data_IF_032607127412
#
_entry.id   IF_032607127412
#
_cell.length_a   1.000
_cell.length_b   1.000
_cell.length_c   1.000
_cell.angle_alpha   90.00
_cell.angle_beta   90.00
_cell.angle_gamma   90.00
#
_symmetry.space_group_name_H-M   'P 1'
#
loop_
_entity.id
_entity.type
_entity.pdbx_description
1 polymer ?
#
# COMPACT_ATOMS: atom_id res chain seq x y z
N UNK A 1 20.72 5.82 4.60
CA UNK A 1 20.74 4.10 3.79
C UNK A 1 19.58 3.91 3.73
N UNK A 2 18.74 3.01 2.86
CA UNK A 2 17.43 3.02 2.52
C UNK A 2 17.23 2.49 4.29
N UNK A 3 15.73 2.52 4.32
CA UNK A 3 15.24 1.84 5.48
C UNK A 3 13.71 0.87 4.75
N UNK A 4 13.51 -0.37 5.83
CA UNK A 4 12.39 -1.01 5.67
C UNK A 4 11.13 -0.75 6.37
N UNK A 5 9.81 -0.45 5.83
CA UNK A 5 8.70 -0.44 6.53
C UNK A 5 7.64 -1.16 6.66
N UNK A 6 7.52 -2.16 7.37
CA UNK A 6 6.81 -3.14 7.48
C UNK A 6 5.68 -3.13 8.30
N UNK A 7 4.40 -3.55 7.57
CA UNK A 7 3.43 -3.71 8.15
C UNK A 7 1.87 -5.19 7.91
N UNK A 8 1.09 -5.38 8.44
CA UNK A 8 0.54 -5.79 8.48
C UNK A 8 -0.68 -5.26 7.31
N UNK A 9 -0.81 -6.27 6.05
CA UNK A 9 -2.36 -5.67 5.52
C UNK A 9 -3.40 -6.01 6.03
N UNK A 10 -4.37 -5.44 6.70
CA UNK A 10 -5.72 -5.93 7.67
C UNK A 10 -6.75 -5.86 6.33
N UNK A 11 -6.59 -5.50 5.70
CA UNK A 11 -7.75 -5.37 4.38
C UNK A 11 -6.93 -5.80 3.03
N UNK A 12 -6.85 -6.54 2.02
CA UNK A 12 -6.20 -6.38 1.15
C UNK A 12 -7.55 -6.30 0.18
N UNK A 13 -8.24 -5.28 -0.18
CA UNK A 13 -8.99 -4.95 -1.27
C UNK A 13 -8.42 -4.55 -2.53
N UNK A 14 -6.92 -3.80 -2.64
CA UNK A 14 -6.71 -3.62 -3.86
C UNK A 14 -6.40 -1.85 -3.46
N UNK A 15 -6.74 -1.32 -2.29
CA UNK A 15 -7.20 0.17 -2.45
C UNK A 15 -5.90 0.63 -1.62
N UNK A 16 -5.32 -0.03 -0.88
CA UNK A 16 -4.10 0.61 -0.23
C UNK A 16 -3.03 -0.64 0.50
N UNK A 17 -2.11 -1.17 -0.38
CA UNK A 17 -1.95 -0.47 -1.41
C UNK A 17 -3.01 -0.70 -2.42
N UNK A 18 -2.58 0.58 -3.32
CA UNK A 18 -3.03 0.06 -4.77
C UNK A 18 -1.87 -0.22 -5.92
N UNK A 19 -2.30 -1.37 -6.56
CA UNK A 19 -0.93 -2.05 -7.26
C UNK A 19 -1.29 -1.68 -8.76
N UNK A 20 -2.59 -0.87 -9.22
CA UNK A 20 -3.08 -1.03 -10.71
C UNK A 20 -2.37 0.20 -11.47
N UNK A 21 -2.41 -0.46 -12.49
CA UNK A 21 -2.14 0.23 -13.66
C UNK A 21 -0.74 0.85 -13.64
N UNK A 22 0.31 -0.07 -13.42
CA UNK A 22 1.71 -0.08 -13.50
C UNK A 22 2.53 0.63 -12.31
N UNK A 23 1.78 1.12 -11.43
CA UNK A 23 2.07 1.50 -10.21
C UNK A 23 1.58 1.34 -8.90
N UNK A 24 2.55 0.81 -7.91
CA UNK A 24 1.80 0.66 -6.63
C UNK A 24 2.10 1.97 -5.99
N UNK A 25 0.62 2.43 -5.29
CA UNK A 25 0.67 3.33 -4.43
C UNK A 25 0.48 3.22 -3.13
N UNK A 26 0.62 4.08 -2.20
CA UNK A 26 0.75 4.37 -0.63
C UNK A 26 -0.27 6.09 -0.85
N UNK A 27 -1.51 5.97 -1.34
CA UNK A 27 -2.09 7.22 -0.92
C UNK A 27 -2.60 7.79 0.23
N UNK A 28 -3.28 6.42 0.53
CA UNK A 28 -4.27 6.71 1.60
C UNK A 28 -3.38 5.39 2.79
N UNK A 29 -4.30 6.11 3.99
CA UNK A 29 -3.56 5.28 5.36
C UNK A 29 -2.25 4.93 5.56
N UNK A 30 -1.86 4.22 6.47
CA UNK A 30 -0.61 4.33 6.99
C UNK A 30 0.40 5.60 6.81
N UNK A 31 -0.12 6.55 7.66
CA UNK A 31 -0.32 8.04 7.51
C UNK A 31 1.55 8.47 7.80
N UNK A 32 1.97 6.85 8.95
CA UNK A 32 3.50 7.34 9.71
C UNK A 32 4.30 7.06 8.93
N UNK A 33 4.16 5.88 7.94
CA UNK A 33 5.07 5.11 7.16
C UNK A 33 5.04 6.79 5.73
N UNK A 34 3.60 6.74 4.96
CA UNK A 34 3.80 8.26 4.27
C UNK A 34 4.73 9.68 4.95
N UNK A 35 4.52 10.05 5.62
CA UNK A 35 5.57 10.76 6.44
C UNK A 35 7.24 10.24 6.45
N UNK A 36 7.22 9.35 6.89
CA UNK A 36 8.74 9.10 7.42
C UNK A 36 9.61 8.34 5.93
N UNK A 37 8.91 7.36 4.84
CA UNK A 37 9.91 6.89 4.19
C UNK A 37 10.08 7.68 3.18
N UNK A 38 11.42 7.58 2.64
CA UNK A 38 12.10 8.48 2.48
C UNK A 38 12.54 7.44 0.18
N UNK A 39 12.34 8.14 -0.54
CA UNK A 39 12.82 7.68 -1.81
C UNK A 39 14.22 6.26 -1.96
N UNK A 40 13.99 5.19 -2.20
CA UNK A 40 14.59 4.03 -2.20
C UNK A 40 14.90 3.59 -1.04
N UNK A 41 13.56 3.74 0.36
CA UNK A 41 12.97 2.80 1.14
C UNK A 41 12.19 1.92 1.03
N UNK A 42 12.00 0.89 1.36
CA UNK A 42 11.10 -0.30 1.23
C UNK A 42 9.94 -0.26 1.98
N UNK A 43 8.81 -0.90 1.25
CA UNK A 43 7.95 -0.53 2.19
C UNK A 43 7.15 -1.95 1.93
N UNK A 44 6.50 -3.28 2.86
CA UNK A 44 6.62 -4.56 2.75
C UNK A 44 5.02 -4.42 3.77
N UNK A 45 4.43 -5.10 2.79
CA UNK A 45 3.05 -5.82 3.28
C UNK A 45 2.99 -7.09 3.38
N UNK A 46 2.56 -7.75 4.99
CA UNK A 46 2.59 -9.01 5.59
C UNK A 46 1.04 -9.57 5.43
N UNK A 47 0.27 -10.57 4.87
CA UNK A 47 -0.50 -10.84 5.14
C UNK A 47 -1.53 -10.87 6.55
N UNK A 48 -2.95 -10.37 6.94
CA UNK A 48 -3.47 -10.61 7.78
C UNK A 48 -3.40 -12.26 8.39
N UNK A 49 -3.52 -12.28 9.57
CA UNK A 49 -3.87 -13.75 10.67
C UNK A 49 -5.25 -13.65 11.21
N UNK A 50 -6.19 -12.92 10.85
CA UNK A 50 -7.21 -12.66 11.37
C UNK A 50 -8.23 -14.11 10.40
N UNK A 51 -9.04 -14.23 11.64
CA UNK A 51 -9.25 -15.59 11.50
C UNK A 51 -10.49 -15.46 10.08
N UNK A 52 -11.07 -14.83 9.45
CA UNK A 52 -11.59 -14.82 8.09
C UNK A 52 -10.75 -14.78 6.88
N UNK A 53 -9.35 -14.34 7.34
CA UNK A 53 -8.18 -13.93 5.80
C UNK A 53 -7.37 -14.94 6.21
N UNK A 54 -6.90 -15.44 7.33
CA UNK A 54 -5.80 -16.65 7.15
C UNK A 54 -4.51 -16.61 6.41
N UNK A 55 -3.98 -15.34 6.28
CA UNK A 55 -2.84 -15.15 5.41
C UNK A 55 -1.52 -14.55 5.78
N UNK A 56 -1.17 -14.85 7.53
CA UNK A 56 -0.26 -14.48 8.67
C UNK A 56 0.63 -15.16 7.64
N UNK A 57 1.99 -14.77 8.11
CA UNK A 57 3.10 -15.15 7.36
C UNK A 57 3.87 -14.83 5.61
N UNK A 58 2.69 -14.45 5.10
CA UNK A 58 2.56 -14.11 3.47
C UNK A 58 2.38 -13.21 3.25
N UNK A 59 3.64 -12.94 1.91
CA UNK A 59 3.97 -11.50 1.73
C UNK A 59 2.58 -11.53 0.59
N UNK A 60 2.02 -9.91 0.77
CA UNK A 60 0.92 -9.37 -0.06
C UNK A 60 1.74 -8.51 -1.16
N UNK A 61 2.62 -8.16 -0.81
CA UNK A 61 3.55 -6.59 -1.82
C UNK A 61 4.59 -6.30 -0.91
N UNK A 62 5.54 -5.94 -1.88
CA UNK A 62 6.72 -5.28 -1.61
C UNK A 62 6.87 -4.31 -2.82
N UNK A 63 6.99 -2.63 -2.36
CA UNK A 63 7.80 -1.64 -3.35
C UNK A 63 8.67 -1.17 -2.70
N UNK A 64 9.83 -0.99 -3.44
CA UNK A 64 10.53 0.63 -3.18
C UNK A 64 10.08 1.98 -3.65
N UNK A 65 10.21 2.75 -2.74
CA UNK A 65 9.66 3.80 -3.30
C UNK A 65 10.55 4.65 -4.03
N UNK A 66 10.03 5.09 -5.36
CA UNK A 66 10.55 5.88 -6.53
C UNK A 66 9.97 6.99 -6.46
N UNK A 67 9.15 7.71 -6.16
CA UNK A 67 8.51 8.72 -6.23
C UNK A 67 8.02 8.83 -4.89
N UNK A 68 7.46 10.20 -4.86
CA UNK A 68 7.00 11.16 -3.95
C UNK A 68 6.41 12.11 -4.21
N UNK A 69 5.04 12.72 -3.48
CA UNK A 69 4.20 13.77 -4.39
C UNK A 69 3.13 14.04 -3.21
N UNK A 70 2.23 15.39 -3.10
CA UNK A 70 1.52 15.40 -2.50
C UNK A 70 0.24 15.22 -2.99
N UNK A 71 -1.19 15.30 -3.12
CA UNK A 71 -2.64 14.67 -3.08
C UNK A 71 -2.82 16.02 -4.50
N UNK A 72 -2.29 17.03 -4.63
CA UNK A 72 -2.61 17.68 -5.66
C UNK A 72 -1.98 17.65 -6.55
N UNK A 73 -0.35 17.32 -6.78
CA UNK A 73 0.09 16.86 -7.64
C UNK A 73 -0.10 15.25 -8.28
N UNK A 74 -0.43 14.77 -6.97
CA UNK A 74 -1.14 13.30 -7.74
C UNK A 74 -2.39 13.19 -8.21
N UNK A 75 -3.27 13.85 -7.84
CA UNK A 75 -4.81 14.54 -8.77
C UNK A 75 -4.62 14.88 -9.89
N UNK A 76 -3.62 15.75 -10.05
CA UNK A 76 -3.44 16.52 -11.81
C UNK A 76 -2.64 15.89 -12.48
N UNK A 77 -1.85 14.49 -12.10
CA UNK A 77 -0.91 14.06 -13.01
C UNK A 77 -1.61 12.79 -13.77
N UNK A 78 -1.91 13.01 -15.24
CA UNK A 78 -2.16 11.85 -16.51
C UNK A 78 -2.12 10.51 -15.64
N UNK A 79 -1.18 10.18 -15.24
CA UNK A 79 -0.59 8.65 -15.27
C UNK A 79 -1.25 8.20 -14.06
N UNK A 80 -2.08 9.07 -13.04
CA UNK A 80 -3.01 8.33 -12.32
C UNK A 80 -4.11 8.77 -12.36
N UNK A 81 -5.33 9.20 -13.26
CA UNK A 81 -6.17 9.20 -14.10
C UNK A 81 -6.92 8.27 -13.39
N UNK A 82 -6.82 7.03 -13.88
CA UNK A 82 -7.16 5.99 -13.68
C UNK A 82 -7.17 5.57 -12.24
N UNK A 83 -6.29 6.09 -11.87
CA UNK A 83 -6.39 5.89 -9.93
C UNK A 83 -7.39 6.44 -9.10
N UNK A 84 -8.21 7.30 -9.76
CA UNK A 84 -9.46 7.81 -9.52
C UNK A 84 -10.64 6.70 -9.33
N UNK A 85 -11.33 6.32 -8.28
CA UNK A 85 -12.20 5.57 -8.30
C UNK A 85 -13.87 5.56 -8.95
N UNK A 86 -14.00 4.57 -9.79
CA UNK A 86 -15.52 4.61 -10.59
C UNK A 86 -16.23 3.53 -9.75
N UNK A 87 -16.98 4.04 -8.55
CA UNK A 87 -17.97 2.89 -8.23
C UNK A 87 -18.71 1.85 -8.57
N UNK A 88 -19.32 2.49 -9.82
CA UNK A 88 -19.83 1.33 -10.75
C UNK A 88 -19.01 0.76 -11.81
N UNK A 89 -17.80 1.07 -11.95
CA UNK A 89 -16.85 0.28 -13.09
C UNK A 89 -16.69 -1.10 -12.26
N UNK A 90 -15.62 -1.77 -12.72
CA UNK A 90 -15.14 -3.18 -12.28
C UNK A 90 -14.16 -2.95 -11.23
N UNK A 91 -14.27 -3.95 -10.60
CA UNK A 91 -13.56 -4.01 -9.09
C UNK A 91 -12.08 -3.31 -8.85
N UNK A 92 -11.67 -3.44 -9.97
CA UNK A 92 -10.08 -2.66 -9.97
C UNK A 92 -10.56 -1.05 -10.46
N UNK A 93 -11.46 -0.66 -11.01
CA UNK A 93 -11.84 0.40 -11.33
C UNK A 93 -12.28 1.75 -9.98
N UNK A 94 -13.10 0.36 -9.47
CA UNK A 94 -13.77 0.92 -7.72
C UNK A 94 -12.76 0.95 -6.68
N UNK A 95 -11.46 0.56 -6.59
CA UNK A 95 -10.39 0.56 -5.57
C UNK A 95 -9.50 1.67 -5.95
N UNK A 96 -9.88 2.34 -6.77
CA UNK A 96 -9.14 3.82 -6.61
C UNK A 96 -8.62 4.43 -5.73
N UNK A 97 -7.43 5.07 -5.33
CA UNK A 97 -6.93 5.81 -4.17
C UNK A 97 -6.62 6.90 -4.26
N UNK A 98 -6.79 7.81 -5.67
CA UNK A 98 -6.49 9.06 -5.52
C UNK A 98 -8.34 9.51 -5.08
N UNK A 99 -8.52 10.09 -3.90
CA UNK A 99 -10.06 9.82 -3.37
C UNK A 99 -9.78 11.64 -3.09
N UNK A 100 -8.62 12.44 -2.56
CA UNK A 100 -8.84 13.25 -1.77
C UNK A 100 -8.15 14.81 -3.03
N UNK A 101 -9.26 15.18 -2.75
CA UNK A 101 -8.73 16.87 -3.78
C UNK A 101 -9.13 17.92 -3.04
N UNK A 102 -9.03 19.22 -3.68
CA UNK A 102 -9.26 20.30 -3.26
C UNK A 102 -9.74 21.70 -4.33
N UNK A 103 -10.44 22.59 -3.85
CA UNK A 103 -10.77 23.28 -5.08
C UNK A 103 -9.26 24.33 -5.10
N UNK A 104 -8.63 24.41 -4.34
CA UNK A 104 -7.52 25.14 -4.37
C UNK A 104 -6.63 25.11 -3.65
N UNK A 105 -5.25 25.58 -3.09
CA UNK A 105 -4.27 25.34 -1.96
C UNK A 105 -5.13 25.97 -0.50
N UNK A 106 -4.93 25.50 -0.19
CA UNK A 106 -5.19 25.79 1.64
C UNK A 106 -6.71 25.54 1.66
N UNK A 107 -7.58 25.35 0.58
CA UNK A 107 -8.89 24.85 0.79
C UNK A 107 -9.28 23.80 1.41
N UNK A 108 -10.20 23.32 2.07
CA UNK A 108 -10.91 22.20 2.67
C UNK A 108 -10.92 21.22 1.93
N UNK A 109 -10.03 19.70 2.28
CA UNK A 109 -10.41 18.86 1.54
C UNK A 109 -11.28 18.16 1.56
N UNK A 110 -11.90 17.62 0.03
CA UNK A 110 -13.01 16.82 -0.63
C UNK A 110 -12.74 15.46 -0.83
N UNK A 111 -13.70 14.85 -0.67
CA UNK A 111 -13.20 13.13 -0.91
C UNK A 111 -14.29 12.31 -2.00
N UNK A 112 -13.81 11.73 -2.42
CA UNK A 112 -14.19 11.05 -3.75
C UNK A 112 -15.46 10.08 -3.69
N UNK A 113 -16.06 9.49 -3.75
CA UNK A 113 -16.59 8.01 -3.03
C UNK A 113 -16.04 7.22 -3.66
N UNK A 114 -16.00 6.20 -2.17
CA UNK A 114 -14.24 5.55 -2.66
C UNK A 114 -14.44 5.13 -1.32
N UNK A 115 -13.76 3.26 -1.02
CA UNK A 115 -13.43 2.83 0.31
C UNK A 115 -13.39 3.37 1.83
N UNK A 116 -12.90 4.99 1.34
CA UNK A 116 -12.55 5.42 3.04
C UNK A 116 -13.93 6.57 2.53
N UNK A 117 -14.90 6.51 2.00
CA UNK A 117 -16.15 7.48 1.70
C UNK A 117 -17.43 6.66 3.04
N UNK A 118 -18.31 7.12 3.06
CA UNK A 118 -19.51 6.49 3.94
C UNK A 118 -20.11 5.92 3.01
N UNK A 119 -21.19 4.65 3.36
CA UNK A 119 -22.09 3.77 2.37
C UNK A 119 -22.58 3.83 1.45
N UNK A 120 -23.06 5.55 1.41
CA UNK A 120 -23.73 6.69 0.64
C UNK A 120 -22.98 7.45 0.04
N UNK A 121 -21.67 7.24 -0.37
CA UNK A 121 -20.43 7.96 -1.00
C UNK A 121 -20.27 9.18 -0.39
N UNK A 122 -20.67 9.63 0.66
CA UNK A 122 -20.39 11.24 1.11
C UNK A 122 -19.28 11.01 1.93
N UNK A 123 -18.87 11.90 2.59
CA UNK A 123 -17.59 12.42 2.93
C UNK A 123 -17.41 11.92 4.37
N UNK A 124 -16.39 10.83 4.67
CA UNK A 124 -15.99 10.50 6.11
C UNK A 124 -14.70 11.55 6.63
N UNK A 125 -15.56 12.28 7.75
CA UNK A 125 -14.53 12.69 8.11
C UNK A 125 -12.94 12.93 8.90
N UNK A 126 -13.20 11.42 9.88
CA UNK A 126 -12.08 10.84 10.58
C UNK A 126 -11.26 10.30 9.58
N UNK A 127 -11.48 10.10 8.14
CA UNK A 127 -10.70 9.15 7.06
C UNK A 127 -10.31 10.60 6.05
N UNK A 128 -10.72 11.81 6.23
CA UNK A 128 -10.20 12.73 5.34
C UNK A 128 -9.00 13.42 6.49
N UNK A 129 -9.55 13.30 8.18
CA UNK A 129 -8.49 14.07 8.50
C UNK A 129 -6.85 13.06 8.97
N UNK A 130 -7.52 12.07 9.31
CA UNK A 130 -6.41 10.76 9.30
C UNK A 130 -5.34 10.93 7.96
N UNK A 131 -5.87 10.78 6.77
CA UNK A 131 -5.69 10.57 5.65
C UNK A 131 -4.43 12.16 5.02
N UNK A 132 -5.45 12.95 5.03
CA UNK A 132 -4.64 14.09 4.20
C UNK A 132 -3.82 14.90 5.80
N UNK A 133 -3.93 14.50 6.93
CA UNK A 133 -2.73 14.87 7.86
C UNK A 133 -1.48 14.66 7.33
N UNK A 134 -1.33 13.66 6.48
CA UNK A 134 0.06 13.66 5.81
C UNK A 134 -0.54 13.71 4.44
N UNK A 135 -0.06 14.98 4.02
CA UNK A 135 -0.14 15.71 2.39
C UNK A 135 0.91 14.49 1.18
N UNK A 136 1.01 13.44 1.08
CA UNK A 136 2.30 12.81 0.95
C UNK A 136 1.53 11.40 0.35
N UNK A 137 1.87 10.94 -1.21
CA UNK A 137 1.50 10.39 -1.53
C UNK A 137 2.98 9.20 -1.79
N UNK A 138 3.06 7.82 -1.82
CA UNK A 138 4.23 7.14 -2.07
C UNK A 138 4.02 6.41 -3.80
N UNK A 139 5.06 6.35 -4.13
CA UNK A 139 4.32 5.89 -5.65
C UNK A 139 6.05 5.14 -6.12
N UNK A 140 5.75 3.46 -6.32
CA UNK A 140 6.60 2.93 -6.91
C UNK A 140 6.23 2.10 -8.27
N UNK A 141 7.09 2.25 -9.51
CA UNK A 141 7.34 1.25 -10.92
C UNK A 141 8.13 0.36 -10.32
N UNK A 142 8.43 0.12 -8.96
CA UNK A 142 9.52 -1.10 -8.87
C UNK A 142 9.15 -1.78 -7.59
N UNK A 143 7.85 -2.56 -7.69
CA UNK A 143 7.11 -3.12 -6.68
C UNK A 143 6.97 -4.57 -7.17
N UNK A 144 6.03 -5.09 -6.21
CA UNK A 144 5.91 -7.02 -6.88
C UNK A 144 4.48 -6.89 -5.82
N UNK A 145 3.82 -7.15 -6.28
CA UNK A 145 1.91 -7.30 -5.25
C UNK A 145 1.41 -8.74 -6.00
N UNK A 146 2.07 -9.81 -5.08
CA UNK A 146 1.58 -10.83 -5.01
C UNK A 146 -0.21 -10.79 -4.13
N UNK A 147 -1.05 -10.28 -3.71
CA UNK A 147 -2.23 -10.14 -3.25
C UNK A 147 -2.64 -11.20 -1.92
N UNK A 148 -3.63 -12.08 -2.52
CA UNK A 148 -3.83 -12.84 -1.46
C UNK A 148 -3.31 -14.45 -1.72
N UNK A 149 -2.42 -14.37 -2.71
CA UNK A 149 -1.77 -16.15 -2.68
C UNK A 149 -0.14 -15.51 -2.68
N UNK A 150 0.26 -14.69 -2.04
CA UNK A 150 1.79 -14.83 -2.52
C UNK A 150 2.26 -15.50 -1.13
N UNK A 151 3.80 -15.50 -1.93
CA UNK A 151 4.87 -16.79 -1.00
C UNK A 151 4.60 -16.83 0.81
N UNK A 152 5.42 -17.55 1.06
CA UNK A 152 5.31 -17.00 2.45
C UNK A 152 7.27 -16.23 2.88
N UNK A 153 7.14 -15.56 3.80
CA UNK A 153 8.41 -15.36 4.05
C UNK A 153 9.57 -16.38 5.15
N UNK A 154 10.27 -16.28 4.18
CA UNK A 154 11.80 -16.81 4.61
C UNK A 154 12.06 -16.60 6.02
N UNK A 155 12.57 -17.53 6.80
CA UNK A 155 12.40 -17.18 8.33
C UNK A 155 13.94 -16.40 8.29
N UNK A 156 15.06 -16.60 7.54
CA UNK A 156 16.22 -15.90 7.34
C UNK A 156 15.37 -14.40 7.53
N UNK A 157 14.33 -13.54 6.48
CA UNK A 157 14.89 -12.54 6.84
C UNK A 157 14.11 -11.85 8.03
N UNK A 158 15.19 -11.61 8.87
CA UNK A 158 15.39 -11.20 10.15
C UNK A 158 16.41 -9.99 10.14
N UNK A 159 16.44 -8.97 10.94
CA UNK A 159 17.80 -7.74 11.16
C UNK A 159 19.17 -8.57 12.32
N UNK A 160 19.94 -7.78 12.53
CA UNK A 160 20.80 -8.34 13.36
C UNK A 160 20.36 -8.66 15.08
N UNK A 161 19.05 -8.16 15.08
CA UNK A 161 18.65 -8.50 16.79
C UNK A 161 17.51 -9.30 16.57
N UNK A 162 17.26 -10.23 15.12
CA UNK A 162 16.31 -11.37 15.43
C UNK A 162 14.77 -10.32 15.03
N UNK A 163 14.59 -9.74 14.90
CA UNK A 163 13.59 -9.15 15.02
C UNK A 163 12.68 -9.65 13.27
N UNK A 164 11.93 -9.89 12.72
CA UNK A 164 11.29 -10.74 11.80
C UNK A 164 10.98 -9.54 11.04
N UNK A 165 11.50 -9.76 10.10
CA UNK A 165 10.78 -8.87 9.08
C UNK A 165 9.15 -8.76 8.67
N UNK A 166 9.02 -10.15 8.60
CA UNK A 166 7.29 -10.55 8.83
C UNK A 166 6.77 -9.88 9.86
N UNK A 167 5.90 -8.97 9.71
CA UNK A 167 4.95 -8.15 10.57
C UNK A 167 3.84 -9.23 11.25
N UNK A 168 3.55 -9.29 12.38
CA UNK A 168 2.68 -9.94 13.13
C UNK A 168 2.36 -8.91 13.99
N UNK A 169 0.90 -8.78 14.27
CA UNK A 169 -0.09 -7.69 14.83
C UNK A 169 -0.19 -6.14 14.40
N UNK A 170 -0.93 -5.57 15.18
CA UNK A 170 -0.75 -4.11 14.72
C UNK A 170 0.33 -3.38 14.76
N UNK A 171 0.14 -2.36 13.88
CA UNK A 171 1.37 -1.23 14.23
C UNK A 171 2.36 -1.16 12.86
N UNK A 172 3.51 -0.86 12.87
CA UNK A 172 4.51 -1.15 11.30
C UNK A 172 5.98 -1.31 12.17
N UNK A 173 6.67 -2.12 11.56
CA UNK A 173 8.26 -1.96 12.30
C UNK A 173 8.72 -1.29 10.96
N UNK A 174 10.13 -0.41 11.42
CA UNK A 174 11.01 0.07 10.77
C UNK A 174 12.42 0.04 11.09
N UNK A 175 12.83 -0.55 9.46
CA UNK A 175 14.55 -1.35 9.78
C UNK A 175 15.45 -0.63 8.96
N UNK A 176 16.58 -0.46 9.97
CA UNK A 176 17.53 0.33 8.92
C UNK A 176 19.08 -0.43 8.96
N UNK A 177 18.79 -1.85 8.69
CA UNK A 177 20.20 -2.65 9.04
C UNK A 177 20.30 -2.94 6.91
N UNK A 178 21.25 -2.80 7.24
CA UNK A 178 21.82 -2.92 5.70
C UNK A 178 21.71 -4.14 4.89
N UNK A 179 22.39 -5.51 6.12
CA UNK A 179 21.91 -6.77 5.60
C UNK A 179 20.41 -7.04 5.02
N UNK A 180 19.36 -6.83 6.37
CA UNK A 180 18.21 -7.07 5.96
C UNK A 180 17.90 -6.60 4.70
N UNK A 181 18.29 -5.07 4.38
CA UNK A 181 17.70 -4.63 3.23
C UNK A 181 18.48 -5.35 1.81
N UNK A 182 19.61 -5.81 1.75
CA UNK A 182 19.99 -6.61 0.52
C UNK A 182 19.50 -7.99 0.95
N UNK A 183 19.37 -8.58 1.91
CA UNK A 183 18.28 -9.94 1.79
C UNK A 183 17.06 -9.69 1.09
N UNK A 184 16.25 -8.51 1.93
CA UNK A 184 14.48 -8.65 1.30
C UNK A 184 14.89 -8.25 0.07
N UNK A 185 15.81 -7.58 -1.36
CA UNK A 185 16.30 -7.00 -2.44
C UNK A 185 16.68 -8.39 -3.16
N UNK A 186 17.29 -9.27 -2.51
CA UNK A 186 17.85 -10.32 -3.22
C UNK A 186 16.49 -11.61 -3.54
N UNK A 187 15.37 -11.36 -2.23
CA UNK A 187 14.47 -12.39 -2.21
C UNK A 187 13.43 -12.17 -3.50
N UNK A 188 13.11 -10.89 -3.33
CA UNK A 188 12.06 -10.15 -4.09
C UNK A 188 12.55 -10.55 -5.84
N UNK A 189 13.61 -10.57 -5.82
CA UNK A 189 14.46 -10.44 -7.09
C UNK A 189 14.50 -11.41 -7.34
N UNK A 190 14.62 -12.37 -6.68
CA UNK A 190 14.62 -14.23 -6.94
C UNK A 190 12.94 -14.92 -7.23
N UNK A 191 12.13 -14.15 -7.47
CA UNK A 191 10.73 -14.26 -8.41
C UNK A 191 11.23 -14.19 -9.16
N UNK A 192 12.09 -13.00 -9.77
CA UNK A 192 12.13 -12.85 -11.62
C UNK A 192 10.79 -12.14 -11.91
N UNK A 193 9.95 -11.71 -11.07
CA UNK A 193 8.35 -10.51 -11.65
C UNK A 193 8.43 -9.80 -11.06
N UNK A 194 7.46 -8.36 -11.70
CA UNK A 194 6.98 -7.42 -11.23
C UNK A 194 6.28 -6.72 -11.43
N UNK A 195 5.40 -5.92 -10.85
CA UNK A 195 3.86 -5.51 -10.85
C UNK A 195 3.24 -6.31 -10.02
N UNK A 196 1.89 -6.20 -10.80
CA UNK A 196 0.55 -7.02 -10.26
C UNK A 196 0.90 -8.21 -10.89
N UNK A 197 0.76 -9.25 -10.16
CA UNK A 197 0.54 -10.72 -10.12
C UNK A 197 -0.05 -11.40 -9.71
N UNK A 198 -1.26 -10.95 -9.00
CA UNK A 198 -2.11 -11.47 -8.23
C UNK A 198 -3.23 -10.79 -7.57
N UNK A 199 -4.34 -11.62 -7.23
CA UNK A 199 -5.98 -10.70 -7.16
C UNK A 199 -5.37 -10.12 -5.33
N UNK A 200 -6.24 -9.14 -5.06
CA UNK A 200 -6.41 -8.89 -3.63
C UNK A 200 -7.08 -9.69 -2.81
N UNK A 201 -6.88 -10.04 -1.70
CA UNK A 201 -7.60 -11.55 -0.83
C UNK A 201 -8.98 -11.11 -0.99
N UNK A 202 -9.63 -10.22 -1.16
CA UNK A 202 -10.91 -9.78 -0.38
C UNK A 202 -11.46 -9.89 -2.21
N UNK A 203 -10.79 -10.19 -3.24
CA UNK A 203 -11.52 -11.04 -4.64
C UNK A 203 -11.33 -12.42 -4.77
N UNK A 204 -10.74 -12.93 -4.22
CA UNK A 204 -10.64 -14.24 -3.86
C UNK A 204 -11.90 -15.23 -3.54
N UNK A 205 -12.24 -14.18 -2.08
CA UNK A 205 -13.46 -14.42 -1.06
C UNK A 205 -15.02 -14.43 -2.09
N UNK A 206 -15.04 -13.57 -3.03
CA UNK A 206 -16.35 -13.00 -3.70
C UNK A 206 -16.10 -13.64 -4.74
N UNK A 207 -15.70 -14.95 -5.36
CA UNK A 207 -15.73 -15.43 -6.41
C UNK A 207 -16.14 -17.39 -5.68
N UNK A 208 -16.63 -17.34 -4.98
CA UNK A 208 -17.43 -18.57 -4.10
C UNK A 208 -18.92 -18.09 -4.03
#
# INVERSE_FOLDING_TARGET
MARIHSYVVRYDSGFAPNPFYGYCTLATCKPNIRRSADIGDWVVGSGSNDRTVRRGGRLVYAMRVTEAMTFDEYGADPRFEYKMPYRNGSRKQSCGDNIYFRAAPGAAWQQRDSFHSRPNGTLNPDHVARDTGVNRVLISNDFVYFGGEGPEFPEELKDQQDRPLCKTGIGLTTFDDAQLIANLEKWIRSFDVSGYQGAPFEWLTLRR
#
